data_IF_897187413093
#
_entry.id   IF_897187413093
#
_cell.length_a   1.000
_cell.length_b   1.000
_cell.length_c   1.000
_cell.angle_alpha   90.00
_cell.angle_beta   90.00
_cell.angle_gamma   90.00
#
_symmetry.space_group_name_H-M   'P 1'
#
loop_
_entity.id
_entity.type
_entity.pdbx_description
1 polymer ?
#
# COMPACT_ATOMS: atom_id res chain seq x y z
N UNK A 1 -18.15 -2.21 -0.48
CA UNK A 1 -18.06 -3.76 0.59
C UNK A 1 -17.24 -3.80 1.28
N UNK A 2 -16.12 -4.18 1.00
CA UNK A 2 -15.06 -4.91 1.94
C UNK A 2 -14.82 -3.87 3.67
N UNK A 3 -14.52 -2.39 2.65
CA UNK A 3 -14.54 -1.08 4.46
C UNK A 3 -15.52 -1.66 4.97
N UNK A 4 -16.62 -1.49 4.50
CA UNK A 4 -18.25 -1.55 4.88
C UNK A 4 -18.26 -2.77 6.24
N UNK A 5 -17.82 -4.00 5.72
CA UNK A 5 -17.81 -4.93 6.55
C UNK A 5 -16.80 -5.01 7.46
N UNK A 6 -15.90 -3.83 7.65
CA UNK A 6 -14.97 -3.57 8.63
C UNK A 6 -15.47 -2.31 9.54
N UNK A 7 -16.63 -1.78 8.92
CA UNK A 7 -16.69 -0.89 9.79
C UNK A 7 -18.38 -1.58 10.76
N UNK A 8 -19.08 -2.47 10.02
CA UNK A 8 -19.67 -3.17 10.95
C UNK A 8 -19.85 -4.46 11.42
N UNK A 9 -18.81 -5.20 10.90
CA UNK A 9 -18.30 -6.80 11.37
C UNK A 9 -16.42 -6.88 11.65
N UNK A 10 -16.02 -5.57 12.39
CA UNK A 10 -14.89 -5.84 12.46
C UNK A 10 -14.11 -7.14 12.54
N UNK A 11 -13.77 -8.09 11.84
CA UNK A 11 -12.97 -9.06 11.42
C UNK A 11 -11.93 -9.83 13.38
N UNK A 12 -11.28 -8.72 13.92
CA UNK A 12 -10.23 -8.85 14.79
C UNK A 12 -11.27 -9.06 16.43
N UNK A 13 -13.15 -8.36 15.95
CA UNK A 13 -13.94 -8.55 17.29
C UNK A 13 -14.46 -9.59 16.87
N UNK A 14 -15.27 -10.12 15.54
CA UNK A 14 -15.77 -11.46 15.14
C UNK A 14 -15.08 -12.59 15.21
N UNK A 15 -14.52 -12.60 14.91
CA UNK A 15 -13.24 -13.64 14.37
C UNK A 15 -12.67 -14.11 15.99
N UNK A 16 -12.31 -13.26 17.55
CA UNK A 16 -11.72 -13.49 18.44
C UNK A 16 -12.36 -14.99 18.83
N UNK A 17 -11.16 -15.80 19.08
CA UNK A 17 -11.40 -17.21 19.95
C UNK A 17 -12.05 -18.19 18.97
N UNK A 18 -12.32 -17.45 17.87
CA UNK A 18 -13.40 -18.11 16.63
C UNK A 18 -12.33 -18.69 15.69
N UNK A 19 -11.40 -18.33 15.07
CA UNK A 19 -10.34 -18.26 14.04
C UNK A 19 -8.71 -17.69 14.35
N UNK A 20 -8.17 -18.41 13.69
CA UNK A 20 -6.65 -17.94 14.25
C UNK A 20 -5.85 -16.45 14.16
N UNK A 21 -5.37 -16.11 14.59
CA UNK A 21 -4.57 -14.66 14.72
C UNK A 21 -4.28 -14.40 13.24
N UNK A 22 -3.41 -15.30 12.75
CA UNK A 22 -2.81 -14.76 11.03
C UNK A 22 -4.26 -14.69 9.93
N UNK A 23 -5.20 -15.29 10.35
CA UNK A 23 -6.71 -15.51 9.35
C UNK A 23 -7.03 -14.11 10.02
N UNK A 24 -7.34 -13.70 10.83
CA UNK A 24 -8.15 -12.58 11.53
C UNK A 24 -6.99 -11.08 10.94
N UNK A 25 -5.91 -10.92 11.06
CA UNK A 25 -4.84 -9.98 10.12
C UNK A 25 -4.92 -10.14 8.66
N UNK A 26 -4.87 -11.44 8.08
CA UNK A 26 -5.43 -11.34 6.80
C UNK A 26 -7.01 -11.03 5.88
N UNK A 27 -7.16 -11.13 7.04
CA UNK A 27 -9.13 -10.42 6.43
C UNK A 27 -8.96 -9.33 6.47
N UNK A 28 -7.92 -8.59 8.11
CA UNK A 28 -8.06 -6.96 7.95
C UNK A 28 -7.27 -6.39 7.01
N UNK A 29 -6.79 -7.14 6.68
CA UNK A 29 -5.57 -6.06 5.68
C UNK A 29 -6.59 -6.04 4.38
N UNK A 30 -7.27 -6.71 4.44
CA UNK A 30 -8.23 -6.68 2.94
C UNK A 30 -9.17 -5.95 2.87
N UNK A 31 -9.63 -6.03 4.06
CA UNK A 31 -10.71 -4.68 4.57
C UNK A 31 -10.38 -3.63 4.43
N UNK A 32 -9.08 -3.17 5.08
CA UNK A 32 -8.34 -2.34 5.35
C UNK A 32 -8.08 -1.50 3.84
N UNK A 33 -8.18 -2.14 2.77
CA UNK A 33 -7.86 -1.66 1.03
C UNK A 33 -8.25 -0.31 1.03
N UNK A 34 -9.35 -0.35 0.86
CA UNK A 34 -10.10 1.36 0.83
C UNK A 34 -9.42 2.37 1.42
N UNK A 35 -8.86 1.82 3.09
CA UNK A 35 -8.19 3.46 3.64
C UNK A 35 -6.82 3.68 3.22
N UNK A 36 -6.28 2.73 2.74
CA UNK A 36 -4.67 2.58 2.29
C UNK A 36 -4.95 3.55 1.32
N UNK A 37 -5.55 3.73 0.26
CA UNK A 37 -5.89 4.68 -0.62
C UNK A 37 -5.74 5.84 -0.16
N UNK A 38 -5.74 6.69 0.79
CA UNK A 38 -5.76 8.12 1.33
C UNK A 38 -4.04 8.06 1.59
N UNK A 39 -3.68 7.04 2.20
CA UNK A 39 -2.42 6.92 2.49
C UNK A 39 -1.31 6.77 0.96
N UNK A 40 -1.72 6.26 0.68
CA UNK A 40 -1.71 6.37 -1.44
C UNK A 40 -1.44 7.69 -1.63
N UNK A 41 -2.52 8.19 -1.63
CA UNK A 41 -3.03 9.62 -2.56
C UNK A 41 -2.06 10.53 -1.46
N UNK A 42 -1.56 10.41 -0.34
CA UNK A 42 -0.33 11.42 0.59
C UNK A 42 0.56 11.12 -0.40
N UNK A 43 1.16 10.44 -0.46
CA UNK A 43 2.33 9.98 -0.34
C UNK A 43 2.67 10.33 -2.12
N UNK A 44 1.76 9.84 -3.20
CA UNK A 44 1.69 10.68 -4.56
C UNK A 44 2.02 12.01 -4.71
N UNK A 45 1.34 13.07 -3.85
CA UNK A 45 0.97 14.42 -3.91
C UNK A 45 2.12 14.90 -2.63
N UNK A 46 2.39 14.35 -1.92
CA UNK A 46 3.81 15.05 -1.03
C UNK A 46 5.05 15.45 -2.06
N UNK A 47 5.93 14.52 -2.65
CA UNK A 47 6.80 14.71 -3.65
C UNK A 47 6.50 16.40 -4.66
N UNK A 48 5.86 16.35 -5.43
CA UNK A 48 4.88 16.92 -6.23
C UNK A 48 5.16 18.70 -5.67
N UNK A 49 4.44 18.76 -4.21
CA UNK A 49 3.74 19.80 -3.59
C UNK A 49 5.37 20.10 -2.72
N UNK A 50 6.07 19.37 -2.60
CA UNK A 50 7.98 19.61 -1.95
C UNK A 50 8.95 20.41 -3.17
N UNK A 51 8.37 19.48 -3.80
CA UNK A 51 9.33 20.05 -5.37
C UNK A 51 9.11 21.62 -6.22
N UNK A 52 7.88 21.76 -5.66
CA UNK A 52 7.10 23.35 -6.35
C UNK A 52 7.50 24.09 -5.12
N UNK A 53 7.61 23.65 -3.77
CA UNK A 53 8.17 24.60 -2.65
C UNK A 53 9.66 24.37 -2.52
N UNK A 54 10.43 23.87 -3.73
CA UNK A 54 11.95 23.79 -3.21
C UNK A 54 12.42 23.30 -2.58
N UNK A 55 11.75 22.33 -1.28
CA UNK A 55 12.17 21.80 -0.12
C UNK A 55 12.35 20.30 -0.49
N UNK A 56 13.91 20.24 -0.48
CA UNK A 56 13.96 18.92 -0.21
C UNK A 56 13.69 18.05 0.53
N UNK A 57 12.73 16.75 0.07
CA UNK A 57 11.93 15.62 1.03
C UNK A 57 13.04 14.83 1.41
N UNK A 58 14.01 14.49 0.57
CA UNK A 58 15.13 13.41 1.35
C UNK A 58 16.59 13.86 1.69
N UNK A 59 17.16 13.43 2.12
CA UNK A 59 18.08 13.20 2.45
C UNK A 59 19.71 13.59 1.28
N UNK A 60 20.12 14.30 1.44
CA UNK A 60 21.17 14.16 -0.15
C UNK A 60 21.91 12.92 0.10
N UNK A 61 22.28 12.38 -0.98
CA UNK A 61 22.91 11.05 -1.74
C UNK A 61 24.23 11.09 -1.13
N UNK A 62 24.92 12.17 -0.72
CA UNK A 62 26.09 11.89 -0.33
C UNK A 62 26.28 12.12 1.27
N UNK A 63 24.89 11.80 2.37
CA UNK A 63 24.73 12.05 3.07
C UNK A 63 25.19 10.31 3.81
N UNK A 64 25.56 10.22 4.66
CA UNK A 64 24.96 8.54 5.18
C UNK A 64 23.86 8.54 5.62
N UNK A 65 22.88 9.47 5.66
CA UNK A 65 21.43 9.09 6.68
C UNK A 65 20.66 8.70 5.30
N UNK A 66 21.09 8.87 3.59
CA UNK A 66 20.31 8.45 2.32
C UNK A 66 20.37 6.68 2.56
N UNK A 67 21.68 6.10 3.35
CA UNK A 67 21.57 4.29 2.94
C UNK A 67 20.41 3.77 3.61
N UNK A 68 19.68 3.92 4.41
CA UNK A 68 18.41 3.68 5.10
C UNK A 68 17.35 3.57 3.63
N UNK A 69 17.49 4.81 3.31
CA UNK A 69 16.06 4.66 2.48
C UNK A 69 16.59 4.19 0.82
N UNK A 70 17.22 4.73 0.87
CA UNK A 70 18.22 3.54 -0.60
C UNK A 70 17.76 1.76 -0.21
N UNK A 71 18.43 1.51 0.75
CA UNK A 71 18.27 0.33 1.22
C UNK A 71 16.92 -0.16 1.62
N UNK A 72 15.93 0.10 1.92
CA UNK A 72 14.46 -0.15 1.72
C UNK A 72 13.87 -0.21 0.68
N UNK A 73 14.16 0.88 -0.20
CA UNK A 73 13.51 0.76 -1.74
C UNK A 73 13.97 -0.39 -2.24
N UNK A 74 15.05 -0.75 -2.32
CA UNK A 74 15.64 -1.65 -3.35
C UNK A 74 15.54 -2.68 -2.47
N UNK A 75 15.28 -3.74 -1.63
CA UNK A 75 14.37 -4.48 -1.07
C UNK A 75 13.38 -4.87 -0.85
N UNK A 76 12.87 -3.78 -0.77
CA UNK A 76 11.13 -3.68 -1.31
C UNK A 76 11.01 -4.03 -2.32
N UNK A 77 11.14 -3.84 -3.73
CA UNK A 77 11.28 -3.64 -5.06
C UNK A 77 12.08 -5.45 -5.24
N UNK A 78 13.28 -5.77 -5.02
CA UNK A 78 13.86 -6.84 -5.37
C UNK A 78 12.91 -7.90 -4.64
N UNK A 79 12.43 -7.98 -3.63
CA UNK A 79 11.74 -9.14 -2.66
C UNK A 79 10.46 -9.50 -3.54
N UNK A 80 9.56 -8.23 -3.79
CA UNK A 80 8.24 -8.14 -4.92
C UNK A 80 8.49 -9.27 -5.86
N UNK A 81 9.66 -8.71 -6.33
CA UNK A 81 9.89 -8.96 -8.20
C UNK A 81 10.44 -10.73 -8.04
N UNK A 82 11.53 -10.48 -6.85
CA UNK A 82 11.55 -12.46 -6.68
C UNK A 82 10.29 -13.26 -5.88
N UNK A 83 9.30 -12.63 -5.42
CA UNK A 83 8.15 -13.45 -5.30
C UNK A 83 6.95 -13.53 -6.52
N UNK A 84 7.16 -13.06 -7.20
CA UNK A 84 6.27 -13.07 -8.53
C UNK A 84 7.19 -14.02 -9.07
N UNK A 85 8.59 -14.03 -9.26
CA UNK A 85 9.35 -14.96 -10.15
C UNK A 85 8.69 -15.93 -9.69
N UNK A 86 9.12 -16.34 -8.44
CA UNK A 86 9.06 -17.92 -7.99
C UNK A 86 7.75 -18.13 -8.01
N UNK A 87 6.33 -17.14 -8.00
CA UNK A 87 5.02 -17.63 -8.54
C UNK A 87 4.71 -17.91 -10.23
N UNK A 88 5.74 -18.20 -10.94
CA UNK A 88 6.05 -18.09 -12.12
C UNK A 88 5.59 -17.18 -13.10
N UNK A 89 5.52 -16.20 -12.48
CA UNK A 89 5.37 -14.75 -13.35
C UNK A 89 6.31 -14.17 -14.08
N UNK A 90 6.34 -12.96 -15.09
CA UNK A 90 7.04 -12.88 -15.52
C UNK A 90 7.16 -11.29 -15.54
N UNK A 91 8.62 -10.56 -15.49
CA UNK A 91 8.98 -9.17 -15.38
C UNK A 91 7.93 -8.33 -15.67
N UNK A 92 7.82 -8.12 -16.68
CA UNK A 92 6.78 -7.44 -17.67
C UNK A 92 5.26 -7.71 -16.63
N UNK A 93 4.72 -8.75 -16.68
CA UNK A 93 4.06 -8.96 -15.62
C UNK A 93 4.15 -7.80 -14.51
N UNK A 94 5.02 -8.26 -13.48
CA UNK A 94 5.01 -7.88 -12.46
C UNK A 94 4.68 -6.38 -12.62
N UNK A 95 5.96 -5.96 -12.91
CA UNK A 95 5.60 -4.25 -13.71
C UNK A 95 4.41 -3.81 -13.95
N UNK A 96 3.37 -4.75 -15.19
CA UNK A 96 1.65 -4.15 -14.96
C UNK A 96 1.36 -4.08 -13.58
N UNK A 97 1.70 -5.22 -13.07
CA UNK A 97 0.84 -4.76 -11.54
C UNK A 97 1.04 -4.43 -10.62
N UNK A 98 2.45 -3.56 -10.74
CA UNK A 98 2.95 -2.34 -9.83
C UNK A 98 2.34 -1.08 -10.22
N UNK A 99 2.02 -0.72 -11.58
CA UNK A 99 1.17 -0.17 -11.89
C UNK A 99 -0.60 -0.30 -11.74
N UNK A 100 -1.18 -1.20 -12.03
CA UNK A 100 -2.53 -1.39 -11.48
C UNK A 100 -2.83 -1.46 -10.86
N UNK A 101 -1.54 -1.59 -9.66
CA UNK A 101 -1.94 -1.59 -8.07
C UNK A 101 -2.02 0.22 -8.02
N UNK A 102 -1.65 0.81 -8.24
CA UNK A 102 -0.89 2.66 -8.23
C UNK A 102 -2.60 2.66 -8.21
N UNK A 103 -3.05 2.21 -10.11
CA UNK A 103 -4.15 3.19 -10.36
C UNK A 103 -5.66 2.39 -9.77
N UNK A 104 -5.44 1.43 -9.28
CA UNK A 104 -6.60 0.67 -8.54
C UNK A 104 -7.03 1.56 -7.17
N UNK A 105 -5.57 2.02 -6.45
CA UNK A 105 -5.15 2.52 -5.34
C UNK A 105 -5.37 4.26 -5.13
N UNK A 106 -5.69 5.13 -6.28
CA UNK A 106 -6.23 6.07 -6.71
C UNK A 106 -7.36 6.84 -6.87
N UNK A 107 -7.98 5.33 -7.50
CA UNK A 107 -9.27 5.85 -8.44
C UNK A 107 -10.58 4.73 -7.56
N UNK A 108 -10.81 3.43 -8.13
CA UNK A 108 -11.63 2.78 -7.32
C UNK A 108 -11.61 2.54 -5.90
N UNK A 109 -10.69 2.67 -4.88
CA UNK A 109 -10.48 2.22 -3.58
C UNK A 109 -10.32 4.19 -3.23
N UNK A 110 -10.54 4.90 -3.85
CA UNK A 110 -10.74 6.03 -3.25
C UNK A 110 -12.34 6.37 -3.04
N UNK A 111 -13.08 6.37 -4.51
CA UNK A 111 -14.23 6.22 -4.23
C UNK A 111 -15.04 5.60 -3.67
N UNK A 112 -14.27 4.18 -3.88
CA UNK A 112 -14.97 3.32 -2.39
C UNK A 112 -14.95 3.39 -1.06
N UNK A 113 -14.02 4.57 -0.40
CA UNK A 113 -13.65 4.55 0.56
C UNK A 113 -15.04 6.28 1.12
N UNK A 114 -14.67 7.12 -0.50
CA UNK A 114 -15.46 8.02 0.06
C UNK A 114 -17.39 7.96 0.11
N UNK A 115 -17.51 6.36 -0.85
CA UNK A 115 -18.86 6.15 -0.87
C UNK A 115 -19.48 5.39 0.26
N UNK A 116 -18.48 4.89 1.21
CA UNK A 116 -18.84 4.15 2.62
C UNK A 116 -18.83 5.14 4.17
N UNK A 117 -18.21 6.09 3.49
CA UNK A 117 -18.00 7.23 4.66
C UNK A 117 -19.45 8.18 4.45
N UNK A 118 -19.32 8.66 3.53
CA UNK A 118 -21.30 9.08 3.05
C UNK A 118 -22.27 8.27 3.31
#
# INVERSE_FOLDING_TARGET
GDFQIMINNNPLWYGRNKISLALQLGYCNYCCWALNSMATLSYCSLPSLYMLKGIPLFPKVSSMWFLPFGYIIIAKYTYSLLEFLCSGGTILEWWNEQRMWLYKRTSSYLFAFIDTVL
#
